data_IF_825131552032
#
_entry.id   IF_825131552032
#
_cell.length_a   1.000
_cell.length_b   1.000
_cell.length_c   1.000
_cell.angle_alpha   90.00
_cell.angle_beta   90.00
_cell.angle_gamma   90.00
#
_symmetry.space_group_name_H-M   'P 1'
#
loop_
_entity.id
_entity.type
_entity.pdbx_description
1 polymer ?
#
# COMPACT_ATOMS: atom_id res chain seq x y z
N UNK A 1 12.95 21.97 3.32
CA UNK A 1 14.07 21.89 2.41
C UNK A 1 12.84 20.59 1.60
N UNK A 2 12.98 20.82 0.31
CA UNK A 2 12.05 19.51 -0.58
C UNK A 2 12.86 18.77 -0.66
N UNK A 3 12.27 17.51 -0.35
CA UNK A 3 12.65 16.30 -0.47
C UNK A 3 12.63 15.48 -1.91
N UNK A 4 13.65 15.32 -2.55
CA UNK A 4 14.00 14.81 -3.47
C UNK A 4 13.63 13.24 -4.01
N UNK A 5 12.41 13.55 -4.99
CA UNK A 5 12.08 12.32 -5.31
C UNK A 5 13.18 11.19 -5.76
N UNK A 6 13.00 10.25 -4.88
CA UNK A 6 13.35 8.72 -5.45
C UNK A 6 13.63 8.20 -6.92
N UNK A 7 11.98 8.11 -7.20
CA UNK A 7 11.50 8.20 -8.73
C UNK A 7 10.99 9.08 -9.24
N UNK A 8 11.11 9.68 -10.30
CA UNK A 8 10.29 10.63 -11.06
C UNK A 8 9.86 10.33 -12.53
N UNK A 9 9.37 9.04 -13.13
CA UNK A 9 9.31 8.77 -14.43
C UNK A 9 7.75 8.22 -15.00
N UNK A 10 7.49 7.88 -15.53
CA UNK A 10 6.31 7.50 -16.38
C UNK A 10 7.01 5.87 -16.63
N UNK A 11 5.97 4.93 -16.06
CA UNK A 11 6.07 3.67 -16.09
C UNK A 11 4.73 3.07 -17.02
N UNK A 12 5.32 2.36 -17.83
CA UNK A 12 4.02 1.16 -18.22
C UNK A 12 3.30 0.33 -17.96
N UNK A 13 2.48 0.14 -17.64
CA UNK A 13 1.16 -0.78 -16.32
C UNK A 13 1.40 -1.67 -17.15
N UNK A 14 1.41 -3.04 -16.62
CA UNK A 14 1.79 -4.43 -16.70
C UNK A 14 0.22 -5.11 -16.04
N UNK A 15 0.25 -6.19 -17.04
CA UNK A 15 -0.71 -7.00 -16.09
C UNK A 15 0.28 -8.30 -16.41
N UNK A 16 -0.39 -9.03 -15.13
CA UNK A 16 0.63 -10.60 -14.53
C UNK A 16 -0.88 -10.95 -15.13
N UNK A 17 -0.33 -12.23 -16.39
CA UNK A 17 -1.37 -13.06 -16.81
C UNK A 17 -1.17 -14.23 -15.97
N UNK A 18 -2.22 -14.86 -15.29
CA UNK A 18 -2.13 -16.03 -14.50
C UNK A 18 -2.02 -16.87 -15.11
N UNK A 19 -0.79 -17.35 -14.52
CA UNK A 19 -0.35 -19.12 -14.29
C UNK A 19 -1.18 -19.51 -13.58
N UNK A 20 -2.22 -20.70 -14.33
CA UNK A 20 -2.93 -21.81 -13.54
C UNK A 20 -3.43 -21.56 -12.10
N UNK A 21 -4.68 -21.23 -11.94
CA UNK A 21 -5.42 -21.90 -10.88
C UNK A 21 -5.12 -21.47 -9.59
N UNK A 22 -5.11 -20.17 -9.13
CA UNK A 22 -4.75 -19.54 -8.08
C UNK A 22 -5.86 -18.22 -8.59
N UNK A 23 -6.93 -18.57 -7.79
CA UNK A 23 -8.20 -17.52 -7.46
C UNK A 23 -7.55 -15.72 -7.33
N UNK A 24 -6.94 -15.01 -7.10
CA UNK A 24 -5.79 -13.99 -7.17
C UNK A 24 -4.62 -13.72 -7.92
N UNK A 25 -4.82 -14.33 -9.28
CA UNK A 25 -3.39 -13.96 -10.24
C UNK A 25 -3.67 -13.05 -10.85
N UNK A 26 -4.25 -12.02 -10.96
CA UNK A 26 -4.63 -10.68 -12.18
C UNK A 26 -3.73 -9.48 -11.06
N UNK A 27 -2.26 -9.45 -11.24
CA UNK A 27 -2.16 -8.34 -10.75
C UNK A 27 -1.53 -7.14 -11.67
N UNK A 28 -2.08 -6.29 -11.44
CA UNK A 28 -1.44 -4.79 -12.61
C UNK A 28 -0.29 -4.35 -11.62
N UNK A 29 0.80 -4.14 -12.13
CA UNK A 29 1.64 -2.84 -11.42
C UNK A 29 2.68 -2.16 -12.70
N UNK A 30 3.35 -1.30 -12.03
CA UNK A 30 4.64 -0.71 -12.66
C UNK A 30 5.76 -1.73 -12.50
N UNK A 31 6.82 -1.73 -12.84
CA UNK A 31 8.05 -2.09 -12.66
C UNK A 31 9.01 -1.03 -12.81
N UNK A 32 9.75 -0.09 -11.67
CA UNK A 32 10.31 0.38 -11.46
C UNK A 32 11.97 -0.27 -11.19
N UNK A 33 13.18 0.24 -12.50
CA UNK A 33 14.50 -0.42 -12.61
C UNK A 33 15.34 0.44 -11.86
N UNK A 34 16.42 -0.49 -11.66
CA UNK A 34 17.44 -0.03 -10.75
C UNK A 34 17.36 0.85 -9.50
N UNK A 35 16.46 0.44 -8.46
CA UNK A 35 16.27 0.84 -7.19
C UNK A 35 17.37 1.25 -6.51
N UNK A 36 18.03 1.97 -5.52
CA UNK A 36 19.14 2.07 -5.09
C UNK A 36 19.08 1.03 -4.10
N UNK A 37 20.14 -0.13 -3.65
CA UNK A 37 19.94 -1.05 -3.40
C UNK A 37 20.27 -0.72 -1.75
N UNK A 38 20.85 0.35 -1.04
CA UNK A 38 21.53 1.14 -0.24
C UNK A 38 19.64 1.39 0.94
N UNK A 39 18.80 1.36 -0.17
CA UNK A 39 17.43 2.29 0.89
C UNK A 39 16.44 0.63 0.71
N UNK A 40 17.15 -0.69 0.96
CA UNK A 40 16.07 -1.92 0.31
C UNK A 40 16.69 -2.40 2.57
N UNK A 41 15.07 -2.25 3.28
CA UNK A 41 15.00 -3.82 4.10
C UNK A 41 15.76 -4.32 4.36
N UNK A 42 16.22 -5.12 5.30
CA UNK A 42 16.64 -6.63 5.50
C UNK A 42 15.63 -7.69 4.67
N UNK A 43 14.75 -7.33 4.77
CA UNK A 43 13.55 -7.85 4.02
C UNK A 43 13.64 -7.50 1.93
N UNK A 44 13.91 -6.76 1.81
CA UNK A 44 14.33 -6.18 0.35
C UNK A 44 13.20 -5.28 -0.07
N UNK A 45 12.25 -4.57 0.57
CA UNK A 45 11.37 -4.52 0.27
C UNK A 45 11.37 -2.87 1.01
N UNK A 46 10.74 -1.95 0.47
CA UNK A 46 11.22 -0.14 0.53
C UNK A 46 9.28 0.17 0.88
N UNK A 47 9.65 1.33 1.70
CA UNK A 47 8.40 2.15 2.04
C UNK A 47 8.52 2.93 1.51
N UNK A 48 7.33 4.00 0.53
CA UNK A 48 7.69 4.80 -0.33
C UNK A 48 6.15 5.48 0.11
N UNK A 49 6.09 7.04 -0.09
CA UNK A 49 4.95 8.16 -0.65
C UNK A 49 5.06 8.62 -1.59
N UNK A 50 3.89 9.00 -2.37
CA UNK A 50 4.19 10.15 -3.28
C UNK A 50 2.73 9.75 -4.03
N UNK A 51 3.10 10.06 -5.75
CA UNK A 51 1.99 9.62 -6.20
C UNK A 51 1.94 8.63 -7.57
N UNK A 52 0.71 8.84 -7.78
CA UNK A 52 0.60 7.83 -9.06
C UNK A 52 -0.39 8.63 -10.07
N UNK A 53 0.37 9.57 -11.04
CA UNK A 53 -0.83 10.53 -11.42
C UNK A 53 -1.27 11.29 -10.47
N UNK A 54 -2.65 11.24 -10.40
CA UNK A 54 -3.25 12.03 -9.42
C UNK A 54 -3.64 11.51 -7.74
N UNK A 55 -3.07 10.28 -8.35
CA UNK A 55 -3.69 9.50 -6.93
C UNK A 55 -2.55 9.36 -6.19
N UNK A 56 -2.49 10.19 -4.65
CA UNK A 56 -1.95 10.06 -3.52
C UNK A 56 -1.26 8.72 -3.35
N UNK A 57 -0.38 8.08 -2.64
CA UNK A 57 0.54 7.11 -1.85
C UNK A 57 1.06 7.47 -0.45
N UNK A 58 0.69 7.12 0.27
CA UNK A 58 0.92 6.71 1.73
C UNK A 58 1.65 5.29 2.37
N UNK A 59 2.66 5.40 2.97
CA UNK A 59 3.13 4.23 3.61
C UNK A 59 2.67 2.61 2.47
N UNK A 60 3.12 3.36 1.35
CA UNK A 60 3.21 2.12 0.26
C UNK A 60 4.12 1.29 0.34
N UNK A 61 4.04 -0.48 0.19
CA UNK A 61 5.27 -1.22 -0.17
C UNK A 61 5.68 -1.64 -1.72
N UNK A 62 6.98 -1.12 -1.80
CA UNK A 62 7.77 -1.91 -2.92
C UNK A 62 8.58 -3.04 -2.83
N UNK A 63 7.88 -4.27 -4.19
CA UNK A 63 7.98 -5.35 -3.52
C UNK A 63 9.66 -6.12 -4.57
N UNK A 64 10.47 -6.52 -4.21
CA UNK A 64 11.69 -6.76 -4.97
C UNK A 64 11.34 -7.48 -6.01
N UNK A 65 11.47 -7.53 -7.46
CA UNK A 65 11.76 -8.70 -8.14
C UNK A 65 13.58 -8.67 -8.55
N UNK A 66 13.47 -9.40 -9.68
CA UNK A 66 14.45 -10.18 -9.88
C UNK A 66 15.31 -9.09 -11.05
N UNK A 67 16.45 -9.50 -10.73
CA UNK A 67 17.33 -8.02 -11.57
C UNK A 67 17.28 -6.33 -10.64
N UNK A 68 16.94 -6.50 -9.30
CA UNK A 68 17.18 -5.38 -9.01
C UNK A 68 16.34 -4.56 -8.70
N UNK A 69 15.13 -4.97 -9.94
CA UNK A 69 13.85 -3.93 -9.98
C UNK A 69 13.16 -4.16 -8.47
N UNK A 70 12.07 -3.00 -8.87
CA UNK A 70 11.15 -2.82 -7.98
C UNK A 70 9.78 -3.48 -8.59
N UNK A 71 8.92 -4.28 -7.47
CA UNK A 71 7.21 -3.68 -8.47
C UNK A 71 6.61 -2.82 -7.46
N UNK A 72 6.25 -2.05 -7.92
CA UNK A 72 5.04 -0.94 -7.81
C UNK A 72 3.51 -1.47 -7.28
N UNK A 73 2.65 -2.29 -7.00
CA UNK A 73 1.54 -3.22 -7.21
C UNK A 73 0.28 -1.91 -7.46
N UNK A 74 -0.48 -1.51 -8.22
CA UNK A 74 -1.37 -1.02 -8.58
C UNK A 74 -3.10 -1.47 -8.33
N UNK A 75 -3.24 -1.28 -7.12
CA UNK A 75 -4.87 -1.87 -6.36
C UNK A 75 -6.14 -1.56 -7.29
N UNK A 76 -6.58 -2.04 -7.31
CA UNK A 76 -8.28 -1.60 -7.97
C UNK A 76 -8.51 -0.10 -8.06
N UNK A 77 -7.94 0.41 -7.09
CA UNK A 77 -8.91 1.78 -6.40
C UNK A 77 -7.95 2.56 -6.96
N UNK A 78 -6.86 2.12 -7.13
CA UNK A 78 -5.76 3.19 -7.90
C UNK A 78 -5.81 3.65 -9.40
N UNK A 79 -6.23 2.52 -9.77
CA UNK A 79 -6.36 2.30 -11.24
C UNK A 79 -8.10 2.91 -11.49
N UNK A 80 -8.74 2.60 -10.95
CA UNK A 80 -10.19 3.08 -10.84
C UNK A 80 -10.14 4.82 -10.74
N UNK A 81 -9.49 5.16 -9.44
CA UNK A 81 -9.58 6.61 -9.62
C UNK A 81 -8.08 7.05 -10.41
N UNK A 82 -7.35 6.88 -11.37
CA UNK A 82 -6.70 7.43 -12.13
C UNK A 82 -6.99 6.81 -14.00
N UNK A 83 -8.27 6.13 -13.87
CA UNK A 83 -8.63 5.95 -15.07
C UNK A 83 -7.70 4.91 -16.15
N UNK A 84 -6.89 4.35 -15.90
CA UNK A 84 -5.42 3.76 -16.02
C UNK A 84 -5.19 1.99 -16.15
N UNK A 85 -5.00 1.49 -16.84
CA UNK A 85 -5.08 0.38 -16.74
C UNK A 85 -3.69 -0.54 -17.74
N UNK A 86 -3.82 -1.78 -18.10
CA UNK A 86 -2.86 -2.44 -18.80
C UNK A 86 -2.38 -2.20 -20.09
N UNK A 87 -1.47 -1.72 -20.56
CA UNK A 87 -1.03 -0.90 -21.60
C UNK A 87 -0.76 0.71 -21.65
N UNK A 88 -1.41 1.00 -20.16
CA UNK A 88 -0.78 2.81 -20.35
C UNK A 88 0.18 3.23 -19.24
N UNK A 89 0.40 4.54 -19.90
CA UNK A 89 1.43 5.15 -19.02
C UNK A 89 1.23 5.73 -18.02
N UNK A 90 1.42 5.52 -16.59
CA UNK A 90 1.43 6.72 -15.47
C UNK A 90 2.67 7.23 -14.94
N UNK A 91 2.50 7.87 -14.59
CA UNK A 91 3.86 9.17 -14.14
C UNK A 91 3.73 8.80 -12.66
N UNK A 92 4.48 8.33 -11.97
CA UNK A 92 4.83 8.13 -11.05
C UNK A 92 6.33 8.66 -10.48
N UNK A 93 6.07 9.05 -8.94
CA UNK A 93 6.95 10.20 -8.46
C UNK A 93 6.74 9.33 -6.65
N UNK A 94 8.17 9.23 -6.75
CA UNK A 94 8.21 8.22 -5.14
C UNK A 94 9.28 8.80 -4.00
N UNK A 95 8.87 8.86 -2.76
CA UNK A 95 9.80 9.27 -1.77
C UNK A 95 10.12 7.96 -1.22
N UNK A 96 10.94 8.14 -0.02
CA UNK A 96 11.05 7.66 0.61
C UNK A 96 10.31 7.71 2.12
N UNK A 97 9.64 6.70 2.57
CA UNK A 97 8.45 6.96 3.85
C UNK A 97 9.15 6.14 4.95
N UNK A 98 9.66 7.26 5.69
CA UNK A 98 10.26 7.25 7.35
C UNK A 98 9.21 7.65 8.04
N UNK A 99 8.22 7.76 7.78
CA UNK A 99 7.22 8.34 8.64
C UNK A 99 6.86 7.30 9.55
N UNK A 100 6.51 7.71 10.82
CA UNK A 100 5.82 7.08 11.81
C UNK A 100 4.33 5.97 11.28
N UNK A 101 3.93 5.02 11.72
CA UNK A 101 2.85 4.34 11.70
C UNK A 101 1.88 5.47 11.84
N UNK A 102 0.71 5.86 11.08
CA UNK A 102 -0.26 6.61 11.41
C UNK A 102 -1.46 5.79 12.18
N UNK A 103 -1.73 5.98 13.41
CA UNK A 103 -2.77 5.05 14.22
C UNK A 103 -3.96 5.90 14.59
N UNK A 104 -4.99 5.92 13.97
CA UNK A 104 -6.50 6.39 14.56
C UNK A 104 -6.44 6.53 16.16
N UNK A 105 -6.79 8.03 16.29
CA UNK A 105 -6.86 8.05 18.14
C UNK A 105 -7.65 6.70 18.32
N UNK A 106 -8.79 6.44 17.99
CA UNK A 106 -9.86 5.71 18.32
C UNK A 106 -9.38 4.57 18.40
N UNK A 107 -8.06 3.79 17.37
CA UNK A 107 -8.26 2.53 17.80
C UNK A 107 -6.38 3.00 18.94
N UNK A 108 -5.96 3.85 19.03
CA UNK A 108 -4.75 3.77 20.18
C UNK A 108 -5.54 4.16 21.09
N UNK A 109 -6.17 4.61 21.29
CA UNK A 109 -7.04 4.60 23.02
C UNK A 109 -7.52 3.13 22.76
N UNK A 110 -8.32 1.94 22.47
CA UNK A 110 -8.76 0.84 22.55
C UNK A 110 -7.27 0.21 22.64
N UNK A 111 -6.19 0.36 21.97
CA UNK A 111 -5.25 -0.12 22.36
C UNK A 111 -4.00 -0.10 23.36
N UNK A 112 -4.45 1.33 23.68
CA UNK A 112 -3.60 1.66 25.41
C UNK A 112 -4.67 1.36 26.39
N UNK A 113 -6.18 0.79 26.23
CA UNK A 113 -6.86 0.11 27.36
C UNK A 113 -6.82 -0.95 27.47
N UNK A 114 -5.99 -1.73 26.53
CA UNK A 114 -5.38 -3.03 26.96
C UNK A 114 -3.96 -3.31 26.75
N UNK A 115 -3.06 -3.36 27.56
CA UNK A 115 -1.49 -3.50 27.64
C UNK A 115 -0.99 -4.30 27.19
N UNK A 116 -1.51 -5.80 27.27
CA UNK A 116 -1.27 -7.12 26.44
C UNK A 116 -1.53 -6.83 24.64
N UNK A 117 -2.77 -6.30 24.05
CA UNK A 117 -3.09 -5.57 22.84
C UNK A 117 -2.25 -5.31 22.36
N UNK A 118 -1.39 -3.70 23.15
CA UNK A 118 -0.56 -2.48 22.55
C UNK A 118 0.51 -3.46 22.57
N UNK A 119 1.14 -3.70 23.22
CA UNK A 119 2.48 -4.98 23.23
C UNK A 119 2.62 -6.20 22.39
N UNK A 120 1.03 -6.68 21.62
CA UNK A 120 1.55 -7.48 20.51
C UNK A 120 1.09 -6.61 19.60
N UNK A 121 0.86 -5.34 19.78
CA UNK A 121 0.54 -4.90 18.34
C UNK A 121 1.92 -4.15 18.04
N UNK A 122 2.83 -3.16 18.76
CA UNK A 122 3.97 -2.86 18.89
C UNK A 122 5.24 -3.95 18.09
N UNK A 123 4.48 -5.06 19.09
CA UNK A 123 5.89 -6.38 18.14
C UNK A 123 5.79 -6.94 16.98
N UNK A 124 4.67 -6.51 15.85
CA UNK A 124 4.48 -6.58 14.59
C UNK A 124 5.36 -5.48 13.88
N UNK A 125 5.78 -6.12 12.82
CA UNK A 125 6.35 -5.30 11.51
C UNK A 125 5.46 -4.33 11.30
N UNK A 126 5.58 -2.79 10.94
CA UNK A 126 4.89 -2.19 10.38
C UNK A 126 3.64 -2.35 8.84
N UNK A 127 4.25 -3.00 8.47
CA UNK A 127 2.90 -3.85 7.18
C UNK A 127 2.21 -4.55 7.48
N UNK A 128 2.51 -5.52 9.06
CA UNK A 128 1.40 -6.06 10.01
C UNK A 128 0.78 -5.30 10.69
N UNK A 129 1.12 -4.48 11.12
CA UNK A 129 0.63 -3.22 11.75
C UNK A 129 -0.57 -2.58 11.22
N UNK A 130 -0.22 -2.37 10.00
CA UNK A 130 -0.88 -1.38 8.57
C UNK A 130 -1.54 -2.62 8.20
N UNK A 131 -1.78 -3.43 7.97
CA UNK A 131 -2.35 -4.57 7.64
C UNK A 131 -4.07 -4.57 9.02
N UNK A 132 -3.09 -4.64 9.60
CA UNK A 132 -4.52 -4.67 11.10
C UNK A 132 -5.34 -3.74 11.07
N UNK A 133 -4.58 -2.08 10.93
CA UNK A 133 -5.46 -0.80 10.74
C UNK A 133 -6.38 -0.65 9.88
N UNK A 134 -6.13 -1.65 8.24
CA UNK A 134 -6.92 -1.34 6.94
C UNK A 134 -8.10 -2.46 7.77
N UNK A 135 -7.64 -3.39 8.61
CA UNK A 135 -8.78 -4.39 8.71
C UNK A 135 -9.62 -3.70 9.70
N UNK A 136 -9.43 -3.12 10.52
CA UNK A 136 -10.47 -2.79 11.39
C UNK A 136 -11.13 -1.80 10.72
N UNK A 137 -10.95 -0.87 10.33
CA UNK A 137 -10.85 0.18 9.23
C UNK A 137 -12.48 0.27 7.95
N UNK A 138 -11.58 -1.41 7.28
CA UNK A 138 -12.99 -1.97 6.49
C UNK A 138 -13.78 -2.80 7.48
N UNK A 139 -13.74 -3.36 8.39
CA UNK A 139 -14.89 -3.57 9.68
C UNK A 139 -15.83 -2.76 10.30
N UNK A 140 -15.17 -1.76 10.17
CA UNK A 140 -16.35 -0.38 10.99
C UNK A 140 -16.67 0.32 9.46
N UNK A 141 -16.95 0.01 8.60
CA UNK A 141 -17.40 0.18 7.04
C UNK A 141 -18.63 -0.24 6.93
N UNK A 142 -18.42 -1.81 7.16
CA UNK A 142 -19.02 -2.90 6.93
C UNK A 142 -20.31 -3.10 8.22
N UNK A 143 -19.83 -2.57 8.83
CA UNK A 143 -20.85 -2.28 10.32
C UNK A 143 -22.06 -1.62 10.20
N UNK A 144 -21.34 -0.55 9.72
CA UNK A 144 -22.24 1.08 9.50
C UNK A 144 -22.98 0.70 8.22
N UNK A 145 -22.45 -0.21 7.07
CA UNK A 145 -23.19 0.01 5.85
C UNK A 145 -24.38 -1.40 6.68
N UNK A 146 -24.29 -2.18 7.32
CA UNK A 146 -25.86 -3.20 7.86
C UNK A 146 -26.42 -2.54 8.72
N UNK A 147 -25.70 -1.30 9.70
CA UNK A 147 -26.83 -0.73 9.92
C UNK A 147 -27.41 0.53 9.25
N UNK A 148 -27.49 0.75 8.62
CA UNK A 148 -28.14 1.60 7.75
C UNK A 148 -29.82 0.80 7.01
N UNK A 149 -28.89 -0.72 6.62
CA UNK A 149 -29.75 -1.70 5.22
C UNK A 149 -31.40 -1.76 6.86
N UNK A 150 -30.52 -2.00 8.18
CA UNK A 150 -31.16 -3.26 9.16
C UNK A 150 -32.17 -1.21 9.54
N UNK A 151 -31.98 0.05 9.22
CA UNK A 151 -32.98 0.96 9.70
C UNK A 151 -33.82 1.05 7.98
N UNK A 152 -33.32 1.00 7.63
CA UNK A 152 -34.60 1.28 6.56
C UNK A 152 -35.56 0.21 5.64
N UNK A 153 -35.36 -0.87 6.68
CA UNK A 153 -36.28 -1.89 6.41
C UNK A 153 -37.08 -1.72 8.17
#
# INVERSE_FOLDING_TARGET
>A
MIEKPIVDNQYLVKKRAAKSGFKYSEWTYVVIPAFPPEKKTPLGTVRVSGFIDTYELKQYHLLPMKEGNMCLPLKAAVRKKIGKGEGDFVHVILFLDDSPLDIPDEILACLLDSPKAYRFFLSLSSSNQKYYLDWIEDTKKMETKVARIAKNY
#
